data_IF_770264681857
#
_entry.id   IF_770264681857
#
_cell.length_a   1.000
_cell.length_b   1.000
_cell.length_c   1.000
_cell.angle_alpha   90.00
_cell.angle_beta   90.00
_cell.angle_gamma   90.00
#
_symmetry.space_group_name_H-M   'P 1'
#
loop_
_entity.id
_entity.type
_entity.pdbx_description
1 polymer ?
#
# COMPACT_ATOMS: atom_id res chain seq x y z
N UNK A 1 -9.37 -11.80 35.63
CA UNK A 1 -9.96 -11.78 34.64
C UNK A 1 -8.96 -12.63 33.16
N UNK A 2 -8.19 -12.74 33.97
CA UNK A 2 -6.64 -13.08 32.25
C UNK A 2 -6.52 -14.94 32.65
N UNK A 3 -7.35 -16.00 33.46
CA UNK A 3 -6.95 -16.85 33.62
C UNK A 3 -8.39 -17.72 33.16
N UNK A 4 -9.57 -17.14 32.59
CA UNK A 4 -10.35 -17.72 31.80
C UNK A 4 -10.37 -17.64 30.25
N UNK A 5 -8.81 -17.01 29.72
CA UNK A 5 -8.88 -17.12 28.25
C UNK A 5 -8.05 -18.28 28.15
N UNK A 6 -6.67 -18.29 28.91
CA UNK A 6 -5.84 -19.74 28.79
C UNK A 6 -6.42 -20.89 28.43
N UNK A 7 -7.36 -21.21 29.32
CA UNK A 7 -8.63 -22.52 29.78
C UNK A 7 -9.34 -22.74 28.44
N UNK A 8 -9.79 -21.51 28.11
CA UNK A 8 -10.23 -21.66 26.60
C UNK A 8 -10.00 -21.81 24.99
N UNK A 9 -8.78 -22.32 24.72
CA UNK A 9 -7.93 -22.98 23.88
C UNK A 9 -8.01 -24.08 23.87
N UNK A 10 -7.99 -24.71 24.97
CA UNK A 10 -8.19 -26.46 24.84
C UNK A 10 -9.57 -26.93 25.04
N UNK A 11 -10.57 -25.99 24.21
CA UNK A 11 -11.72 -26.73 24.09
C UNK A 11 -11.58 -27.00 22.79
N UNK A 12 -10.85 -26.30 21.92
CA UNK A 12 -11.02 -26.17 20.66
C UNK A 12 -10.30 -27.46 19.97
N UNK A 13 -9.80 -28.39 20.53
CA UNK A 13 -8.23 -29.17 20.17
C UNK A 13 -9.14 -30.46 20.53
N UNK A 14 -10.40 -30.89 20.95
CA UNK A 14 -10.83 -32.27 21.14
C UNK A 14 -12.29 -32.51 20.58
N UNK A 15 -13.05 -31.63 20.45
CA UNK A 15 -14.32 -31.85 19.59
C UNK A 15 -14.85 -31.05 18.39
N UNK A 16 -15.37 -31.98 17.32
CA UNK A 16 -16.01 -31.58 16.38
C UNK A 16 -17.43 -30.76 16.50
N UNK A 17 -17.56 -30.31 15.60
CA UNK A 17 -18.66 -28.81 15.77
C UNK A 17 -19.55 -29.61 14.24
N UNK A 18 -20.99 -28.97 14.07
CA UNK A 18 -21.65 -29.15 13.12
C UNK A 18 -21.63 -27.38 12.77
N UNK A 19 -21.55 -27.50 11.51
CA UNK A 19 -21.90 -26.35 10.65
C UNK A 19 -23.25 -26.35 9.55
N UNK A 20 -24.27 -25.61 10.11
CA UNK A 20 -25.26 -25.01 9.54
C UNK A 20 -24.88 -24.04 8.21
N UNK A 21 -24.97 -24.70 7.10
CA UNK A 21 -24.65 -23.49 5.75
C UNK A 21 -26.08 -23.03 5.72
N UNK A 22 -26.99 -22.02 5.73
CA UNK A 22 -27.95 -21.63 5.44
C UNK A 22 -28.32 -21.36 4.11
N UNK A 23 -29.11 -21.94 3.34
CA UNK A 23 -29.24 -21.54 1.85
C UNK A 23 -30.47 -21.66 1.02
N UNK A 24 -30.54 -20.74 -0.16
CA UNK A 24 -32.53 -20.84 -0.37
C UNK A 24 -33.19 -21.89 -0.90
N UNK A 25 -32.63 -23.02 -0.96
CA UNK A 25 -32.68 -23.98 -1.00
C UNK A 25 -32.93 -24.83 -0.54
N UNK A 26 -32.18 -24.77 1.26
CA UNK A 26 -32.64 -25.78 2.33
C UNK A 26 -31.35 -26.14 2.97
N UNK A 27 -31.23 -26.09 4.45
CA UNK A 27 -30.15 -25.99 5.21
C UNK A 27 -29.09 -26.79 4.93
N UNK A 28 -28.19 -27.04 4.91
CA UNK A 28 -26.74 -27.91 4.92
C UNK A 28 -25.84 -28.00 5.94
N UNK A 29 -25.82 -29.19 6.44
CA UNK A 29 -25.19 -29.48 7.56
C UNK A 29 -23.72 -30.22 7.28
N UNK A 30 -22.27 -29.30 7.76
CA UNK A 30 -21.05 -29.94 7.53
C UNK A 30 -20.53 -30.31 9.22
N UNK A 31 -20.41 -30.90 8.80
CA UNK A 31 -19.30 -31.77 10.32
C UNK A 31 -18.18 -31.39 10.23
N UNK A 32 -17.32 -30.83 11.30
CA UNK A 32 -15.61 -30.44 10.92
C UNK A 32 -15.24 -30.81 11.98
N UNK A 33 -14.82 -31.98 12.18
CA UNK A 33 -13.66 -32.75 13.20
C UNK A 33 -12.65 -31.53 14.02
N UNK A 34 -12.06 -31.36 13.29
CA UNK A 34 -11.18 -30.00 14.38
C UNK A 34 -11.49 -28.59 13.70
N UNK A 35 -12.19 -27.70 14.61
CA UNK A 35 -12.76 -26.67 14.43
C UNK A 35 -11.12 -25.99 14.57
N UNK A 36 -10.57 -26.12 15.11
CA UNK A 36 -8.88 -25.01 15.41
C UNK A 36 -8.42 -24.84 14.03
N UNK A 37 -8.24 -26.27 13.00
CA UNK A 37 -7.64 -26.00 12.20
C UNK A 37 -8.40 -26.09 10.54
N UNK A 38 -9.97 -25.22 10.82
CA UNK A 38 -10.56 -24.87 9.74
C UNK A 38 -9.96 -23.35 9.14
N UNK A 39 -9.73 -23.28 8.17
CA UNK A 39 -9.65 -22.16 7.59
C UNK A 39 -10.96 -21.04 7.60
N UNK A 40 -10.59 -19.83 6.97
CA UNK A 40 -11.93 -19.07 6.63
C UNK A 40 -12.12 -19.52 5.02
N UNK A 41 -10.99 -19.81 4.31
CA UNK A 41 -11.35 -20.63 3.08
C UNK A 41 -11.39 -21.90 2.88
N UNK A 42 -11.09 -22.61 2.99
CA UNK A 42 -11.84 -24.09 3.33
C UNK A 42 -13.43 -24.05 3.64
N UNK A 43 -13.90 -23.12 4.23
CA UNK A 43 -15.18 -22.79 4.53
C UNK A 43 -15.82 -22.04 3.71
N UNK A 44 -15.17 -20.88 3.02
CA UNK A 44 -15.72 -20.39 1.18
C UNK A 44 -15.36 -21.50 0.60
N UNK A 45 -14.94 -22.69 0.33
CA UNK A 45 -15.06 -23.66 -0.64
C UNK A 45 -16.20 -24.78 -0.38
N UNK A 46 -16.41 -24.87 0.73
CA UNK A 46 -17.53 -25.38 1.38
C UNK A 46 -18.61 -25.24 0.78
N UNK A 47 -18.93 -23.46 1.06
CA UNK A 47 -20.24 -22.97 0.86
C UNK A 47 -20.40 -22.84 -0.46
N UNK A 48 -18.93 -22.48 -1.02
CA UNK A 48 -19.42 -22.50 -2.39
C UNK A 48 -19.62 -23.81 -3.62
N UNK A 49 -19.36 -24.99 -2.93
CA UNK A 49 -19.75 -26.65 -3.46
C UNK A 49 -21.01 -26.83 -2.87
N UNK A 50 -21.47 -25.89 -1.72
CA UNK A 50 -23.19 -25.67 -1.73
C UNK A 50 -23.98 -24.95 -2.44
N UNK A 51 -23.29 -23.98 -2.97
CA UNK A 51 -23.99 -22.44 -3.83
C UNK A 51 -23.39 -22.47 -5.13
N UNK A 52 -22.64 -22.94 -5.62
CA UNK A 52 -21.28 -22.50 -6.96
C UNK A 52 -22.34 -21.68 -8.08
N UNK A 53 -23.37 -21.16 -7.97
CA UNK A 53 -23.74 -20.47 -8.83
C UNK A 53 -23.61 -18.78 -8.24
N UNK A 54 -23.29 -18.66 -7.12
CA UNK A 54 -23.01 -17.53 -6.36
C UNK A 54 -21.72 -17.05 -6.08
N UNK A 55 -21.31 -16.01 -6.29
CA UNK A 55 -19.69 -15.77 -5.74
C UNK A 55 -19.67 -14.94 -4.30
N UNK A 56 -19.09 -16.04 -3.24
CA UNK A 56 -19.17 -16.05 -2.14
C UNK A 56 -17.60 -15.68 -1.68
N UNK A 57 -17.36 -14.32 -0.82
CA UNK A 57 -16.40 -14.16 -0.84
C UNK A 57 -16.44 -13.69 0.66
N UNK A 58 -17.63 -13.85 1.33
CA UNK A 58 -17.97 -13.56 2.99
C UNK A 58 -19.44 -14.20 3.48
N UNK A 59 -19.45 -14.56 4.44
CA UNK A 59 -20.62 -15.01 5.32
C UNK A 59 -20.26 -14.44 6.67
N UNK A 60 -21.94 -14.42 7.00
CA UNK A 60 -22.68 -14.24 8.15
C UNK A 60 -22.19 -15.37 9.12
N UNK A 61 -22.69 -15.10 10.86
CA UNK A 61 -23.62 -15.62 11.68
C UNK A 61 -23.95 -14.95 12.72
N UNK A 62 -25.30 -15.47 13.38
CA UNK A 62 -25.83 -14.41 14.59
C UNK A 62 -25.28 -14.40 15.85
N UNK A 63 -25.29 -13.38 16.26
CA UNK A 63 -24.89 -13.69 17.70
C UNK A 63 -25.68 -13.79 18.25
N UNK A 64 -25.94 -13.84 19.72
CA UNK A 64 -26.98 -13.86 21.37
C UNK A 64 -28.10 -12.97 21.22
N UNK A 65 -27.88 -11.41 20.58
CA UNK A 65 -28.80 -10.37 20.39
C UNK A 65 -29.45 -10.73 19.22
N UNK A 66 -29.03 -11.80 18.23
CA UNK A 66 -29.75 -11.39 16.99
C UNK A 66 -29.03 -11.25 16.02
N UNK A 67 -27.38 -10.48 16.27
CA UNK A 67 -26.92 -9.57 14.73
C UNK A 67 -26.23 -10.31 14.55
N UNK A 68 -26.37 -10.12 12.84
CA UNK A 68 -25.49 -10.74 11.91
C UNK A 68 -24.22 -9.94 11.67
N UNK A 69 -23.28 -11.09 12.59
CA UNK A 69 -21.98 -10.47 12.38
C UNK A 69 -20.85 -11.34 11.37
N UNK A 70 -20.09 -10.43 10.12
CA UNK A 70 -20.11 -10.36 8.88
C UNK A 70 -18.48 -11.12 9.18
N UNK A 71 -17.95 -12.51 8.78
CA UNK A 71 -16.77 -13.10 8.67
C UNK A 71 -16.40 -13.20 7.25
N UNK A 72 -15.18 -12.81 7.12
CA UNK A 72 -14.11 -12.06 5.98
C UNK A 72 -12.66 -12.44 6.08
N UNK A 73 -12.00 -13.18 7.09
CA UNK A 73 -10.84 -13.83 7.80
C UNK A 73 -10.61 -14.54 8.52
N UNK A 74 -9.84 -15.20 8.81
CA UNK A 74 -8.78 -16.21 9.30
C UNK A 74 -8.96 -15.92 11.05
N UNK A 75 -9.06 -14.93 11.12
CA UNK A 75 -8.89 -14.24 12.70
C UNK A 75 -10.21 -14.29 12.90
N UNK A 76 -11.53 -13.89 12.18
CA UNK A 76 -12.65 -13.76 12.47
C UNK A 76 -13.46 -15.06 12.31
N UNK A 77 -12.76 -15.58 12.09
CA UNK A 77 -13.36 -17.18 11.75
C UNK A 77 -13.21 -17.71 12.77
N UNK A 78 -11.63 -17.85 13.80
CA UNK A 78 -11.28 -17.91 15.14
C UNK A 78 -12.04 -17.23 15.80
N UNK A 79 -12.50 -16.04 16.06
CA UNK A 79 -13.39 -15.33 16.88
C UNK A 79 -15.09 -16.00 17.14
N UNK A 80 -15.40 -16.32 16.00
CA UNK A 80 -16.70 -17.18 16.03
C UNK A 80 -17.11 -18.30 16.46
N UNK A 81 -15.39 -19.10 15.55
CA UNK A 81 -15.74 -20.51 16.57
C UNK A 81 -15.13 -20.22 18.34
N UNK A 82 -14.51 -19.70 18.22
CA UNK A 82 -14.26 -19.37 20.03
C UNK A 82 -15.54 -19.38 20.57
N UNK A 83 -16.31 -18.06 20.09
CA UNK A 83 -17.76 -17.80 20.61
C UNK A 83 -18.83 -18.80 20.52
N UNK A 84 -18.94 -19.42 19.55
CA UNK A 84 -19.68 -20.51 19.58
C UNK A 84 -19.00 -21.80 20.59
N UNK A 85 -17.51 -22.37 20.69
CA UNK A 85 -17.43 -23.43 21.56
C UNK A 85 -17.67 -22.81 22.92
N UNK A 86 -17.35 -21.20 23.46
CA UNK A 86 -17.78 -20.92 24.92
C UNK A 86 -19.63 -21.02 25.04
N UNK A 87 -19.88 -20.72 23.74
CA UNK A 87 -21.87 -21.01 24.07
C UNK A 87 -22.40 -22.65 24.09
N UNK A 88 -21.69 -23.58 23.53
CA UNK A 88 -21.83 -24.79 23.57
C UNK A 88 -21.36 -25.18 24.60
N UNK A 89 -20.37 -25.18 25.39
CA UNK A 89 -19.62 -25.85 26.38
C UNK A 89 -20.86 -25.11 27.89
N UNK A 90 -21.46 -23.61 28.09
CA UNK A 90 -22.10 -23.58 28.57
C UNK A 90 -23.59 -23.87 28.67
N UNK A 91 -24.44 -24.06 27.22
CA UNK A 91 -25.43 -24.80 27.25
C UNK A 91 -25.32 -26.42 27.95
N UNK A 92 -24.43 -26.99 27.58
CA UNK A 92 -24.01 -28.63 28.14
C UNK A 92 -24.33 -28.60 29.32
N UNK A 93 -23.17 -27.53 29.56
CA UNK A 93 -23.22 -27.22 31.47
C UNK A 93 -24.59 -27.30 32.05
N UNK A 94 -25.88 -26.42 31.33
CA UNK A 94 -26.97 -26.60 31.31
C UNK A 94 -28.04 -27.73 31.30
N UNK A 95 -27.37 -28.49 30.59
CA UNK A 95 -28.32 -30.62 30.10
C UNK A 95 -28.65 -29.87 28.70
N UNK A 96 -28.23 -28.56 28.06
CA UNK A 96 -29.16 -28.36 26.82
C UNK A 96 -28.70 -28.86 25.81
N UNK A 97 -28.76 -30.00 24.97
CA UNK A 97 -28.57 -29.34 23.40
C UNK A 97 -27.78 -28.97 22.54
N UNK A 98 -27.13 -28.60 21.85
CA UNK A 98 -26.22 -27.52 21.38
C UNK A 98 -27.19 -27.56 19.84
N UNK A 99 -27.45 -26.72 19.26
CA UNK A 99 -27.74 -26.31 18.02
C UNK A 99 -26.36 -26.01 17.29
N UNK A 100 -26.53 -26.74 16.10
CA UNK A 100 -25.12 -26.38 15.15
C UNK A 100 -24.90 -24.93 14.90
N UNK A 101 -23.94 -24.47 14.70
CA UNK A 101 -23.40 -23.33 14.84
C UNK A 101 -23.59 -22.70 12.88
N UNK A 102 -24.60 -21.65 12.88
CA UNK A 102 -25.59 -20.79 12.04
C UNK A 102 -24.82 -20.57 10.85
N UNK A 103 -24.35 -20.80 9.56
CA UNK A 103 -24.00 -19.13 8.60
C UNK A 103 -24.58 -18.97 7.47
N UNK A 104 -24.74 -17.38 7.32
CA UNK A 104 -25.40 -17.47 6.35
C UNK A 104 -24.81 -16.77 5.47
N UNK A 105 -24.48 -16.79 4.07
CA UNK A 105 -23.66 -16.44 3.18
C UNK A 105 -24.24 -15.65 2.12
N UNK A 106 -22.95 -14.60 1.87
CA UNK A 106 -23.03 -13.13 1.09
C UNK A 106 -22.37 -13.79 0.08
N UNK A 107 -23.39 -13.66 -1.38
CA UNK A 107 -23.08 -13.52 -2.39
C UNK A 107 -23.96 -12.77 -3.72
N UNK A 108 -23.13 -12.67 -5.00
CA UNK A 108 -24.57 -11.47 -5.68
C UNK A 108 -24.79 -12.78 -6.60
N UNK A 109 -25.92 -13.02 -6.99
CA UNK A 109 -26.43 -13.85 -8.00
C UNK A 109 -25.95 -13.37 -9.29
N UNK A 110 -25.09 -14.86 -9.69
CA UNK A 110 -24.85 -14.38 -11.71
C UNK A 110 -26.06 -15.03 -12.08
N UNK A 111 -27.06 -14.36 -12.83
CA UNK A 111 -27.88 -14.76 -13.25
C UNK A 111 -27.06 -15.57 -15.15
N UNK A 112 -27.19 -16.89 -14.66
CA UNK A 112 -27.08 -17.98 -16.36
C UNK A 112 -28.04 -19.27 -15.76
N UNK A 113 -29.09 -20.02 -16.10
CA UNK A 113 -29.02 -21.21 -16.43
C UNK A 113 -28.82 -22.37 -16.06
N UNK A 114 -30.09 -23.17 -15.71
CA UNK A 114 -29.85 -24.77 -15.15
C UNK A 114 -29.26 -25.80 -16.11
N UNK A 115 -28.11 -26.35 -16.05
CA UNK A 115 -28.92 -27.74 -16.09
C UNK A 115 -28.31 -29.31 -15.28
N UNK A 116 -29.10 -30.29 -15.34
CA UNK A 116 -29.77 -31.06 -14.40
C UNK A 116 -28.23 -32.31 -14.49
N UNK A 117 -28.16 -33.03 -13.69
CA UNK A 117 -27.49 -34.28 -13.46
C UNK A 117 -26.85 -34.77 -12.11
N UNK A 118 -27.24 -35.81 -11.47
CA UNK A 118 -26.88 -37.11 -10.68
C UNK A 118 -25.45 -36.77 -9.96
N UNK A 119 -26.03 -37.43 -8.46
CA UNK A 119 -25.23 -38.14 -7.41
C UNK A 119 -23.69 -38.74 -7.93
N UNK A 120 -23.27 -38.19 -6.94
CA UNK A 120 -21.82 -39.02 -7.08
C UNK A 120 -21.36 -38.63 -5.62
N UNK A 121 -20.50 -39.59 -4.60
CA UNK A 121 -20.09 -39.81 -3.51
C UNK A 121 -18.93 -38.86 -3.93
N UNK A 122 -17.82 -37.64 -3.43
CA UNK A 122 -16.70 -37.00 -3.53
C UNK A 122 -15.40 -38.11 -2.49
N UNK A 123 -14.83 -38.98 -3.58
CA UNK A 123 -13.49 -38.96 -2.79
C UNK A 123 -12.63 -37.38 -2.36
N UNK A 124 -11.98 -37.54 -1.64
CA UNK A 124 -10.87 -36.17 -1.09
C UNK A 124 -10.04 -36.53 -1.68
N UNK A 125 -9.70 -35.81 -3.14
CA UNK A 125 -8.44 -35.48 -3.73
C UNK A 125 -7.20 -34.01 -3.19
N UNK A 126 -6.65 -33.98 -2.37
CA UNK A 126 -5.78 -33.20 -2.26
C UNK A 126 -5.35 -32.24 -3.32
N UNK A 127 -6.21 -31.21 -3.73
CA UNK A 127 -5.56 -29.85 -4.59
C UNK A 127 -4.75 -29.20 -3.67
N UNK A 128 -3.44 -29.33 -3.94
CA UNK A 128 -2.35 -28.04 -3.27
C UNK A 128 -2.09 -27.07 -3.67
N UNK A 129 -2.32 -26.05 -2.96
CA UNK A 129 -2.63 -24.90 -3.25
C UNK A 129 -1.06 -24.17 -3.44
N UNK A 130 -1.20 -23.83 -5.02
CA UNK A 130 -0.24 -23.43 -6.14
C UNK A 130 0.04 -21.66 -6.10
N UNK A 131 -1.12 -20.87 -5.14
CA UNK A 131 -1.27 -19.17 -5.29
C UNK A 131 -0.56 -18.85 -4.25
N UNK A 132 -0.67 -19.00 -3.20
CA UNK A 132 -0.04 -18.85 -2.17
C UNK A 132 1.62 -18.94 -2.16
N UNK A 133 2.38 -20.22 -2.40
CA UNK A 133 3.29 -20.83 -2.54
C UNK A 133 3.57 -20.27 -3.38
N UNK A 134 3.72 -18.76 -4.76
CA UNK A 134 4.12 -18.51 -5.66
C UNK A 134 4.85 -17.32 -5.13
N UNK A 135 3.99 -16.55 -4.27
CA UNK A 135 4.62 -15.58 -3.82
C UNK A 135 5.33 -15.42 -2.86
N UNK A 136 5.63 -16.33 -2.07
CA UNK A 136 6.24 -17.05 -1.26
C UNK A 136 7.61 -17.24 -1.83
N UNK A 137 7.87 -18.06 -2.77
CA UNK A 137 9.28 -18.60 -3.14
C UNK A 137 9.56 -17.40 -4.15
N UNK A 138 8.98 -16.21 -4.55
CA UNK A 138 9.25 -15.03 -5.13
C UNK A 138 10.25 -13.89 -3.68
N UNK A 139 9.09 -13.96 -3.27
CA UNK A 139 9.83 -13.43 -1.40
C UNK A 139 11.27 -13.80 -0.70
N UNK A 140 11.09 -15.12 -0.83
CA UNK A 140 12.36 -15.71 -0.93
C UNK A 140 13.10 -15.44 -1.52
N UNK A 141 12.91 -15.82 -2.91
CA UNK A 141 13.81 -15.60 -3.77
C UNK A 141 14.65 -13.87 -3.74
N UNK A 142 13.62 -12.92 -3.59
CA UNK A 142 14.19 -11.44 -3.52
C UNK A 142 15.06 -11.35 -2.22
N UNK A 143 14.63 -12.03 -1.13
CA UNK A 143 15.35 -11.79 -0.04
C UNK A 143 16.13 -12.81 0.06
N UNK A 144 16.55 -14.00 -0.74
CA UNK A 144 17.82 -14.83 -1.16
C UNK A 144 19.20 -14.12 -1.84
N UNK A 145 18.35 -13.48 -3.20
CA UNK A 145 19.22 -12.91 -3.96
C UNK A 145 20.15 -11.85 -3.75
N UNK A 146 19.47 -10.94 -2.30
CA UNK A 146 20.23 -9.88 -2.34
C UNK A 146 21.54 -10.07 -2.34
N UNK A 147 22.53 -9.47 -2.10
CA UNK A 147 24.06 -9.58 -2.08
C UNK A 147 24.61 -8.82 -0.54
N UNK A 148 23.66 -8.33 -0.37
CA UNK A 148 23.93 -8.20 1.28
C UNK A 148 23.07 -8.44 2.04
N UNK A 149 24.14 -9.00 3.48
CA UNK A 149 23.21 -9.42 4.81
C UNK A 149 23.52 -8.78 5.61
N UNK A 150 22.02 -8.71 7.23
CA UNK A 150 22.54 -7.95 7.78
C UNK A 150 24.08 -7.54 8.68
N UNK A 151 24.29 -8.41 8.55
CA UNK A 151 26.23 -8.33 9.12
C UNK A 151 27.28 -7.46 8.29
N UNK A 152 26.50 -7.30 8.05
CA UNK A 152 27.68 -6.41 6.40
C UNK A 152 27.17 -4.97 6.38
N UNK A 153 26.25 -5.23 7.53
CA UNK A 153 25.47 -3.40 7.38
C UNK A 153 25.81 -2.69 8.82
N UNK A 154 26.75 -1.43 8.50
CA UNK A 154 27.31 -0.37 9.70
C UNK A 154 26.78 0.42 9.81
N UNK A 155 24.68 0.42 10.68
CA UNK A 155 24.26 1.46 10.34
C UNK A 155 24.98 2.85 11.02
N UNK A 156 24.64 4.06 10.60
CA UNK A 156 24.95 5.55 11.30
C UNK A 156 24.22 6.06 11.66
N UNK A 157 23.80 7.31 11.26
CA UNK A 157 22.90 8.87 11.81
C UNK A 157 21.63 8.16 10.59
N UNK A 158 20.31 8.45 11.72
CA UNK A 158 19.04 8.06 10.95
C UNK A 158 18.59 9.61 10.17
N UNK A 159 17.89 9.27 9.17
CA UNK A 159 17.77 9.95 8.21
C UNK A 159 16.09 10.57 8.22
N UNK A 160 15.53 9.75 8.76
CA UNK A 160 14.40 10.00 8.79
C UNK A 160 13.12 8.81 9.55
N UNK A 161 12.00 9.64 9.20
CA UNK A 161 11.00 8.53 10.54
C UNK A 161 9.66 8.98 9.86
N UNK A 162 8.51 8.09 9.95
CA UNK A 162 7.65 7.78 9.78
C UNK A 162 6.07 7.09 9.70
N UNK A 163 5.34 6.83 9.27
CA UNK A 163 4.59 5.14 9.13
C UNK A 163 4.80 4.25 8.47
N UNK A 164 5.70 4.63 7.23
CA UNK A 164 6.44 3.57 7.01
C UNK A 164 7.76 3.12 7.33
N UNK A 165 7.88 3.24 8.38
CA UNK A 165 9.46 2.67 9.27
C UNK A 165 10.30 4.10 9.41
N UNK A 166 11.76 3.50 10.25
CA UNK A 166 12.60 4.26 9.99
C UNK A 166 13.92 4.34 9.29
N UNK A 167 14.52 5.33 8.18
CA UNK A 167 15.25 5.21 7.31
C UNK A 167 16.68 5.30 8.23
N UNK A 168 17.68 4.54 8.15
CA UNK A 168 19.06 5.01 8.30
C UNK A 168 20.07 5.08 7.44
N UNK A 169 20.66 5.85 7.52
CA UNK A 169 22.07 5.64 6.61
C UNK A 169 22.93 4.73 6.94
N UNK A 170 23.73 3.87 6.25
CA UNK A 170 24.47 2.84 6.40
C UNK A 170 25.84 2.64 5.80
N UNK A 171 26.58 1.83 5.68
CA UNK A 171 27.78 1.95 5.17
C UNK A 171 27.90 0.04 4.84
N UNK A 172 27.65 -0.53 3.94
CA UNK A 172 27.25 -1.48 3.47
C UNK A 172 29.22 -2.03 3.33
N UNK A 173 29.63 -2.99 4.31
CA UNK A 173 31.55 -3.61 4.83
C UNK A 173 31.51 -3.84 3.53
N UNK A 174 31.23 -5.10 3.22
CA UNK A 174 31.33 -5.46 1.74
C UNK A 174 31.16 -5.15 0.33
N UNK A 175 30.45 -4.58 -0.04
CA UNK A 175 30.10 -3.74 -0.64
C UNK A 175 30.89 -2.21 -1.22
N UNK A 176 31.63 -2.18 -0.38
CA UNK A 176 32.12 -0.30 0.17
C UNK A 176 31.64 0.65 -0.12
N UNK A 177 30.16 0.66 0.46
CA UNK A 177 29.19 1.51 -0.24
C UNK A 177 28.70 1.82 0.99
N UNK A 178 28.11 3.40 0.39
CA UNK A 178 26.55 4.29 1.75
C UNK A 178 25.54 3.42 0.90
N UNK A 179 24.45 3.36 2.20
CA UNK A 179 23.11 2.97 1.79
C UNK A 179 22.59 3.74 2.58
N UNK A 180 20.99 3.85 2.01
CA UNK A 180 19.91 3.85 2.86
C UNK A 180 18.88 2.80 3.31
N UNK A 181 18.81 2.64 4.53
CA UNK A 181 18.20 1.49 5.10
C UNK A 181 16.56 1.72 5.78
N UNK A 182 15.95 1.38 5.14
CA UNK A 182 14.32 1.38 5.88
C UNK A 182 13.71 0.28 6.73
N UNK A 183 14.10 0.40 7.71
CA UNK A 183 13.67 -0.68 9.01
C UNK A 183 12.38 0.22 9.45
N UNK A 184 11.48 -1.22 8.70
CA UNK A 184 10.07 -1.45 9.41
C UNK A 184 9.72 -2.40 10.19
N UNK A 185 9.19 -2.62 11.53
CA UNK A 185 9.30 -3.18 12.37
C UNK A 185 7.80 -3.91 12.26
N UNK A 186 7.70 -5.50 12.41
CA UNK A 186 6.88 -6.31 11.80
C UNK A 186 5.71 -6.84 12.71
N UNK A 187 5.32 -6.04 14.20
CA UNK A 187 4.21 -6.12 15.05
C UNK A 187 3.04 -5.90 14.09
N UNK A 188 2.85 -6.34 13.02
CA UNK A 188 2.22 -5.57 11.85
C UNK A 188 0.69 -6.49 11.41
N UNK A 189 -0.29 -6.10 11.00
CA UNK A 189 -1.20 -7.13 10.52
C UNK A 189 -1.06 -7.39 8.63
N UNK A 190 -1.28 -8.49 9.00
CA UNK A 190 -1.62 -9.49 7.59
C UNK A 190 -1.70 -8.47 5.76
N UNK A 191 -2.32 -7.43 6.03
CA UNK A 191 -2.80 -6.42 5.27
C UNK A 191 -1.56 -5.34 4.99
N UNK A 192 -0.69 -5.27 6.19
CA UNK A 192 0.51 -4.27 5.80
C UNK A 192 1.75 -4.79 5.30
N UNK A 193 1.54 -6.40 6.04
CA UNK A 193 2.44 -7.48 4.97
C UNK A 193 2.40 -6.99 3.50
N UNK A 194 1.16 -7.83 3.04
CA UNK A 194 1.22 -7.83 1.92
C UNK A 194 1.51 -6.40 0.78
N UNK A 195 1.09 -5.48 1.74
CA UNK A 195 1.33 -4.03 1.16
C UNK A 195 3.34 -3.86 1.06
N UNK A 196 3.71 -4.05 1.97
CA UNK A 196 5.45 -4.02 2.28
C UNK A 196 6.10 -5.08 0.96
N UNK A 197 5.39 -6.33 0.84
CA UNK A 197 5.87 -7.25 0.09
C UNK A 197 5.64 -6.80 -1.45
N UNK A 198 4.57 -6.28 -2.04
CA UNK A 198 4.01 -5.80 -3.29
C UNK A 198 5.07 -4.28 -3.51
N UNK A 199 5.44 -3.71 -2.26
CA UNK A 199 6.26 -2.38 -2.65
C UNK A 199 7.60 -3.14 -2.95
N UNK A 200 7.87 -4.06 -2.17
CA UNK A 200 9.09 -5.17 -2.34
C UNK A 200 9.17 -5.62 -3.98
N UNK A 201 8.29 -5.99 -4.66
CA UNK A 201 8.24 -6.67 -5.78
C UNK A 201 8.40 -5.68 -6.95
N UNK A 202 7.93 -4.55 -6.77
CA UNK A 202 8.19 -2.99 -7.43
C UNK A 202 9.34 -2.49 -7.88
N UNK A 203 9.94 -2.42 -6.22
CA UNK A 203 11.01 -1.95 -6.23
C UNK A 203 12.19 -3.23 -7.07
N UNK A 204 11.41 -4.29 -6.84
CA UNK A 204 12.89 -5.27 -7.53
C UNK A 204 13.10 -5.42 -8.85
N UNK A 205 12.00 -4.99 -9.67
CA UNK A 205 11.56 -4.89 -11.06
C UNK A 205 11.84 -3.83 -11.36
N UNK A 206 11.84 -2.54 -11.04
CA UNK A 206 12.75 -1.36 -11.39
C UNK A 206 13.97 -1.51 -11.88
N UNK A 207 14.63 -1.05 -13.21
CA UNK A 207 16.01 -1.00 -13.27
C UNK A 207 15.68 0.49 -14.34
N UNK A 208 15.76 1.53 -13.99
CA UNK A 208 15.73 2.75 -14.19
C UNK A 208 16.35 3.92 -13.32
N UNK A 209 17.20 4.86 -14.39
CA UNK A 209 17.64 5.80 -13.68
C UNK A 209 16.92 7.31 -12.80
N UNK A 210 15.97 7.13 -12.86
CA UNK A 210 14.92 7.96 -12.48
C UNK A 210 13.86 7.24 -11.21
N UNK A 211 14.44 6.05 -10.97
CA UNK A 211 13.80 5.04 -9.70
C UNK A 211 14.58 4.91 -9.21
N UNK A 212 14.56 4.99 -7.52
CA UNK A 212 15.38 4.42 -6.59
C UNK A 212 15.87 3.16 -6.53
N UNK A 213 17.33 2.81 -6.83
CA UNK A 213 17.92 1.51 -7.16
C UNK A 213 17.58 1.02 -5.93
N UNK A 214 17.35 -0.05 -6.19
CA UNK A 214 17.18 -1.62 -4.71
C UNK A 214 17.98 -2.20 -4.70
N UNK A 215 18.61 -2.57 -3.66
CA UNK A 215 19.93 -3.18 -3.49
C UNK A 215 19.51 -5.06 -3.40
N UNK A 216 18.72 -4.76 -2.03
CA UNK A 216 18.36 -5.92 -0.99
C UNK A 216 17.01 -5.84 -0.40
N UNK A 217 16.73 -6.43 0.47
CA UNK A 217 15.83 -6.68 1.57
C UNK A 217 16.13 -7.65 2.42
N UNK A 218 16.19 -7.64 3.54
CA UNK A 218 16.31 -9.47 4.47
C UNK A 218 15.69 -8.54 6.16
N UNK A 219 15.36 -9.88 6.69
CA UNK A 219 14.54 -9.45 8.01
C UNK A 219 15.14 -10.03 9.02
N UNK A 220 15.46 -9.42 10.23
CA UNK A 220 16.01 -9.50 11.42
C UNK A 220 14.54 -9.05 12.78
N UNK A 221 14.70 -9.70 13.35
CA UNK A 221 13.83 -9.37 14.85
C UNK A 221 12.53 -9.15 15.16
N UNK A 222 11.74 -9.96 14.13
CA UNK A 222 10.52 -9.00 13.67
C UNK A 222 10.58 -7.82 13.00
N UNK A 223 11.37 -7.73 11.84
CA UNK A 223 11.41 -6.43 11.51
C UNK A 223 11.81 -6.44 9.73
N UNK A 224 11.57 -5.85 8.56
CA UNK A 224 12.12 -5.68 7.51
C UNK A 224 12.69 -4.49 7.41
N UNK A 225 14.22 -5.17 6.93
CA UNK A 225 15.22 -3.82 6.38
C UNK A 225 15.46 -3.57 4.79
N UNK A 226 14.79 -2.61 4.22
CA UNK A 226 15.15 -2.37 2.76
C UNK A 226 16.39 -1.53 2.57
N UNK A 227 16.91 -1.98 1.89
CA UNK A 227 18.34 -1.66 1.13
C UNK A 227 18.37 -0.78 -0.28
N UNK A 228 18.33 0.38 -0.21
CA UNK A 228 18.55 1.25 -1.52
C UNK A 228 19.96 1.98 -1.63
N UNK A 229 20.16 2.44 -2.66
CA UNK A 229 20.94 3.92 -3.10
C UNK A 229 20.71 4.67 -1.62
N UNK A 230 21.92 5.02 -1.31
CA UNK A 230 21.62 6.51 -0.83
C UNK A 230 21.79 7.82 -1.49
N UNK A 231 20.59 8.98 -1.43
CA UNK A 231 20.53 9.98 -2.00
C UNK A 231 21.19 10.99 -0.87
N UNK A 232 22.35 11.29 -1.11
CA UNK A 232 23.06 12.96 -0.23
C UNK A 232 22.38 13.87 -0.38
N UNK A 233 21.72 13.99 -0.97
CA UNK A 233 20.61 15.58 -1.02
C UNK A 233 19.66 15.28 -0.70
N UNK A 234 19.15 13.99 0.18
CA UNK A 234 17.61 13.72 0.01
C UNK A 234 16.39 13.87 -0.65
N UNK A 235 15.31 14.65 0.01
CA UNK A 235 13.99 14.75 -1.04
C UNK A 235 13.85 16.04 -0.69
N UNK A 236 12.92 16.40 -1.65
CA UNK A 236 12.69 18.14 -1.89
C UNK A 236 12.07 18.39 -0.58
N UNK A 237 11.15 18.28 -0.40
CA UNK A 237 10.19 18.72 0.89
C UNK A 237 11.09 19.55 2.21
N UNK A 238 12.62 18.65 2.27
CA UNK A 238 13.39 19.73 2.86
C UNK A 238 14.16 20.96 2.23
N UNK A 239 13.94 21.03 1.17
CA UNK A 239 14.18 22.24 0.46
C UNK A 239 13.23 23.57 0.56
N UNK A 240 13.51 24.68 0.96
CA UNK A 240 12.45 25.82 0.67
C UNK A 240 11.85 25.92 -0.58
N UNK A 241 12.44 27.09 -1.53
CA UNK A 241 12.92 27.32 -2.92
C UNK A 241 13.40 26.97 -3.56
N UNK A 242 12.80 26.04 -4.45
CA UNK A 242 13.92 25.43 -5.44
C UNK A 242 13.68 26.52 -6.82
N UNK A 243 14.51 27.60 -7.75
CA UNK A 243 14.38 28.16 -8.93
C UNK A 243 13.62 27.58 -10.03
N UNK A 244 13.07 27.81 -10.62
CA UNK A 244 12.25 27.19 -12.01
C UNK A 244 13.14 26.53 -13.00
N UNK A 245 14.00 26.99 -13.01
CA UNK A 245 15.17 26.01 -14.12
C UNK A 245 15.81 25.05 -13.34
N UNK A 246 16.09 24.99 -12.10
CA UNK A 246 16.34 24.12 -11.21
C UNK A 246 14.90 22.96 -11.54
N UNK A 247 14.12 23.35 -10.92
CA UNK A 247 12.50 22.71 -10.92
C UNK A 247 12.35 21.82 -12.03
N UNK A 248 12.42 22.33 -13.45
CA UNK A 248 12.01 22.18 -14.52
C UNK A 248 13.19 21.18 -15.34
N UNK A 249 14.06 21.16 -14.59
CA UNK A 249 14.78 19.45 -14.69
C UNK A 249 15.12 18.45 -13.84
N UNK A 250 14.00 18.67 -12.87
CA UNK A 250 13.34 18.27 -11.60
C UNK A 250 12.08 17.33 -12.05
N UNK A 251 11.74 18.27 -12.89
CA UNK A 251 9.92 17.46 -13.35
C UNK A 251 10.21 16.58 -14.54
N UNK A 252 11.34 16.27 -15.48
CA UNK A 252 11.71 16.06 -16.63
C UNK A 252 12.11 14.56 -16.01
N UNK A 253 13.20 14.75 -15.39
CA UNK A 253 13.11 13.16 -14.15
C UNK A 253 12.05 12.70 -13.62
N UNK A 254 11.19 13.21 -13.14
CA UNK A 254 10.35 12.88 -12.21
C UNK A 254 9.37 12.56 -13.45
N UNK A 255 8.82 13.02 -14.92
CA UNK A 255 8.19 12.69 -15.53
C UNK A 255 8.31 11.28 -16.34
N UNK A 256 9.73 11.48 -16.50
CA UNK A 256 10.41 9.87 -17.03
C UNK A 256 10.51 9.18 -16.20
N UNK A 257 10.68 9.17 -14.66
CA UNK A 257 9.96 8.20 -13.61
C UNK A 257 8.92 7.44 -13.87
N UNK A 258 7.95 8.46 -14.03
CA UNK A 258 6.10 7.71 -14.10
C UNK A 258 6.06 7.77 -15.69
N UNK A 259 6.78 7.57 -16.50
CA UNK A 259 6.54 7.24 -17.85
C UNK A 259 7.01 5.59 -17.60
N UNK A 260 8.57 5.68 -17.02
CA UNK A 260 8.96 4.36 -16.92
C UNK A 260 8.11 2.99 -16.08
N UNK A 261 7.76 3.88 -15.21
CA UNK A 261 6.44 2.61 -14.10
C UNK A 261 5.81 2.36 -14.92
N UNK A 262 4.71 3.22 -15.45
CA UNK A 262 3.74 3.27 -16.62
C UNK A 262 3.53 2.27 -17.65
N UNK A 263 5.02 2.17 -18.73
CA UNK A 263 5.34 1.22 -19.25
C UNK A 263 5.29 -0.25 -18.78
N UNK A 264 5.60 -0.10 -17.26
CA UNK A 264 5.51 -1.51 -16.76
C UNK A 264 4.36 -1.71 -15.76
N UNK A 265 2.98 -0.67 -16.54
CA UNK A 265 1.89 -1.03 -15.66
C UNK A 265 1.77 -0.76 -14.12
N UNK A 266 2.82 0.09 -13.84
CA UNK A 266 2.80 0.41 -12.69
C UNK A 266 2.17 1.79 -12.17
N UNK A 267 1.41 2.00 -10.95
CA UNK A 267 1.31 3.43 -10.62
C UNK A 267 2.00 3.93 -9.49
N UNK A 268 2.58 4.95 -8.75
CA UNK A 268 3.20 5.28 -8.18
C UNK A 268 2.77 5.86 -7.32
N UNK A 269 1.44 6.14 -6.92
CA UNK A 269 0.16 6.41 -5.98
C UNK A 269 1.04 7.75 -4.64
N UNK A 270 1.62 8.18 -4.56
CA UNK A 270 2.41 8.65 -3.47
C UNK A 270 3.50 9.51 -4.21
N UNK A 271 2.77 10.65 -5.28
CA UNK A 271 4.04 11.42 -5.69
C UNK A 271 4.31 12.88 -5.15
N UNK A 272 5.05 12.90 -4.36
CA UNK A 272 5.04 14.13 -3.23
C UNK A 272 6.63 14.93 -3.02
N UNK A 273 7.42 15.66 -2.74
CA UNK A 273 8.37 16.09 -2.77
C UNK A 273 8.80 15.43 -1.65
N UNK A 274 8.72 14.99 -1.01
CA UNK A 274 9.07 14.10 0.15
C UNK A 274 9.74 12.33 -0.19
N UNK A 275 8.93 11.89 -1.44
CA UNK A 275 8.94 10.71 -2.60
C UNK A 275 10.40 11.41 -3.71
N UNK A 276 10.39 12.29 -3.84
CA UNK A 276 11.70 12.61 -4.41
C UNK A 276 12.97 12.90 -4.02
N UNK A 277 13.68 12.35 -4.85
CA UNK A 277 15.20 12.17 -3.84
C UNK A 277 16.40 12.97 -4.65
N UNK A 278 17.29 13.62 -4.21
CA UNK A 278 18.23 14.43 -4.94
C UNK A 278 19.22 13.76 -4.42
N UNK A 279 20.58 14.30 -5.09
CA UNK A 279 21.98 13.65 -4.88
C UNK A 279 23.03 15.11 -5.99
N UNK A 280 24.38 14.64 -4.87
CA UNK A 280 25.41 15.75 -5.27
C UNK A 280 25.91 15.82 -6.93
N UNK A 281 25.03 14.50 -7.57
CA UNK A 281 25.50 14.66 -8.90
C UNK A 281 24.22 15.11 -9.62
N UNK A 282 23.48 15.31 -9.10
CA UNK A 282 22.15 16.30 -9.52
C UNK A 282 21.45 14.65 -10.46
N UNK A 283 21.51 13.67 -9.40
CA UNK A 283 20.27 12.56 -10.36
C UNK A 283 19.59 13.09 -9.21
N UNK A 284 17.79 12.93 -10.03
CA UNK A 284 16.96 13.03 -9.37
C UNK A 284 16.28 11.64 -9.34
N UNK A 285 15.37 11.40 -8.23
CA UNK A 285 14.88 9.94 -8.67
C UNK A 285 13.40 9.51 -7.24
N UNK A 286 12.57 9.38 -8.01
CA UNK A 286 11.69 8.33 -7.36
C UNK A 286 11.79 7.34 -6.30
N UNK A 287 11.13 7.31 -4.83
CA UNK A 287 11.35 6.61 -4.08
C UNK A 287 9.93 6.39 -3.52
N UNK A 288 9.36 5.31 -2.62
CA UNK A 288 8.20 5.19 -1.74
C UNK A 288 7.35 5.01 -2.36
N UNK A 289 6.77 3.47 -3.06
CA UNK A 289 5.79 3.44 -4.33
C UNK A 289 4.76 3.29 -2.87
N UNK A 290 3.42 4.38 -3.18
CA UNK A 290 2.04 4.14 -2.46
C UNK A 290 1.37 2.84 -2.40
N UNK A 291 1.95 1.77 -2.50
CA UNK A 291 1.22 0.59 -2.55
C UNK A 291 0.50 0.27 -1.27
N UNK A 292 0.93 0.72 0.10
CA UNK A 292 0.03 1.20 0.77
C UNK A 292 -0.58 1.84 1.27
N UNK A 293 -1.07 2.95 0.66
CA UNK A 293 -1.86 3.63 0.51
C UNK A 293 -3.18 3.18 -0.86
N UNK A 294 -3.54 2.07 -0.28
CA UNK A 294 -5.12 1.60 -0.82
C UNK A 294 -6.02 2.27 -0.03
N UNK A 295 -6.73 2.54 -0.24
CA UNK A 295 -8.06 3.48 0.42
C UNK A 295 -9.03 2.52 0.81
N UNK A 296 -8.78 1.33 1.02
CA UNK A 296 -9.71 0.38 1.80
C UNK A 296 -9.81 0.37 3.17
N UNK A 297 -10.68 1.25 4.12
CA UNK A 297 -11.08 1.23 5.46
C UNK A 297 -10.69 1.89 6.22
N UNK A 298 -9.31 2.96 5.77
CA UNK A 298 -8.62 3.59 6.74
C UNK A 298 -9.37 5.09 6.78
N UNK A 299 -10.63 5.52 6.73
CA UNK A 299 -10.52 6.94 7.08
C UNK A 299 -10.85 6.95 8.50
N UNK A 300 -10.33 6.13 9.76
CA UNK A 300 -10.36 6.32 10.89
C UNK A 300 -9.10 6.17 11.41
N UNK A 301 -7.98 5.88 11.27
CA UNK A 301 -6.84 5.76 12.32
C UNK A 301 -5.20 6.59 11.53
N UNK A 302 -5.54 7.29 10.59
CA UNK A 302 -4.13 7.96 10.13
C UNK A 302 -4.10 9.02 9.50
N UNK A 303 -3.29 10.07 9.19
CA UNK A 303 -3.55 11.02 8.08
C UNK A 303 -3.73 12.12 8.04
N UNK A 304 -2.52 13.34 9.25
CA UNK A 304 -2.55 14.59 8.69
C UNK A 304 -1.42 14.82 7.65
N UNK A 305 -1.51 15.31 6.49
CA UNK A 305 -0.38 16.02 5.60
C UNK A 305 -0.42 14.87 4.37
N UNK A 306 -0.36 13.72 3.96
CA UNK A 306 0.15 12.80 2.72
C UNK A 306 -1.12 13.27 2.18
N UNK A 307 -2.65 13.47 2.33
CA UNK A 307 -3.89 13.38 1.09
C UNK A 307 -3.56 14.55 0.55
N UNK A 308 -3.25 15.55 1.06
CA UNK A 308 -3.04 17.08 -0.27
C UNK A 308 -2.83 16.86 -1.61
N UNK A 309 -2.26 15.76 -2.04
CA UNK A 309 -1.52 15.26 -3.25
C UNK A 309 -2.33 14.56 -3.77
N UNK A 310 -3.51 14.14 -3.87
CA UNK A 310 -4.27 12.75 -3.88
C UNK A 310 -5.35 14.19 -4.89
N UNK A 311 -5.45 13.61 -6.20
CA UNK A 311 -6.76 13.80 -7.18
C UNK A 311 -7.89 14.03 -6.86
N UNK A 312 -8.54 14.07 -6.95
CA UNK A 312 -10.09 14.43 -6.41
C UNK A 312 -10.49 13.14 -7.03
N UNK A 313 -10.54 12.59 -7.88
CA UNK A 313 -11.13 10.72 -8.54
C UNK A 313 -11.04 10.08 -7.39
N UNK A 314 -9.62 10.20 -6.53
CA UNK A 314 -9.10 9.19 -5.83
C UNK A 314 -9.66 9.33 -4.39
N UNK A 315 -10.10 10.67 -3.72
CA UNK A 315 -10.32 11.18 -2.65
C UNK A 315 -12.45 10.68 -3.18
N UNK A 316 -12.56 10.48 -3.89
CA UNK A 316 -14.00 10.17 -4.33
C UNK A 316 -14.14 8.82 -4.57
N UNK A 317 -12.93 8.09 -4.06
CA UNK A 317 -13.21 6.98 -4.53
C UNK A 317 -13.75 6.09 -6.01
N UNK A 318 -13.53 6.96 -6.99
CA UNK A 318 -13.49 7.00 -8.24
C UNK A 318 -12.86 5.66 -8.93
N UNK A 319 -12.87 5.56 -9.89
CA UNK A 319 -11.48 4.72 -10.88
C UNK A 319 -10.77 5.84 -11.14
N UNK A 320 -9.50 5.41 -10.51
CA UNK A 320 -8.27 6.44 -10.53
C UNK A 320 -7.10 5.42 -11.64
N UNK A 321 -5.82 6.22 -11.89
CA UNK A 321 -4.91 5.69 -13.05
C UNK A 321 -3.77 6.42 -12.84
N UNK A 322 -3.27 6.80 -13.74
CA UNK A 322 -1.59 6.86 -14.11
C UNK A 322 -2.20 8.64 -14.43
N UNK A 323 -2.89 8.66 -14.47
CA UNK A 323 -4.30 10.75 -14.57
C UNK A 323 -3.83 11.06 -12.92
N UNK A 324 -3.90 10.10 -12.02
CA UNK A 324 -3.78 10.54 -10.53
C UNK A 324 -2.54 10.70 -9.98
N UNK A 325 -1.75 10.26 -10.71
CA UNK A 325 -0.31 10.19 -10.34
C UNK A 325 0.35 11.81 -10.81
N UNK A 326 -0.12 12.07 -11.96
CA UNK A 326 0.08 13.88 -13.23
C UNK A 326 -0.89 14.78 -12.48
N UNK A 327 -1.62 14.51 -11.28
CA UNK A 327 -2.29 15.65 -10.53
C UNK A 327 -1.48 15.69 -9.21
N UNK A 328 -0.76 14.64 -8.66
CA UNK A 328 0.18 15.02 -7.42
C UNK A 328 1.32 15.47 -8.13
N UNK A 329 1.93 15.48 -9.00
CA UNK A 329 2.98 16.08 -9.97
C UNK A 329 2.76 17.70 -9.85
N UNK A 330 1.58 17.98 -10.21
CA UNK A 330 1.07 19.26 -10.82
C UNK A 330 0.85 20.28 -8.69
N UNK A 331 0.07 19.64 -8.19
CA UNK A 331 0.64 20.27 -6.50
C UNK A 331 2.05 19.57 -6.27
N UNK A 332 2.71 19.03 -6.45
CA UNK A 332 4.07 18.71 -5.83
C UNK A 332 4.78 20.28 -6.25
N UNK A 333 4.74 20.39 -7.62
CA UNK A 333 5.73 21.68 -8.24
C UNK A 333 4.78 23.14 -8.28
N UNK A 334 3.82 22.68 -7.58
CA UNK A 334 2.95 24.31 -7.15
C UNK A 334 3.73 24.67 -5.84
N UNK A 335 3.82 23.36 -4.84
CA UNK A 335 4.10 23.75 -3.44
C UNK A 335 5.17 24.19 -3.54
N UNK A 336 6.43 23.38 -4.02
CA UNK A 336 8.37 23.28 -3.59
C UNK A 336 8.55 24.87 -3.78
N UNK A 337 8.06 26.02 -5.13
CA UNK A 337 8.56 27.07 -5.24
C UNK A 337 8.15 28.12 -4.47
N UNK A 338 6.89 28.40 -4.04
CA UNK A 338 6.07 29.01 -2.92
C UNK A 338 6.25 28.98 -1.74
N UNK A 339 6.49 27.72 -1.03
CA UNK A 339 6.69 27.53 0.19
C UNK A 339 5.06 27.39 0.93
N UNK A 340 3.94 27.39 -0.16
CA UNK A 340 2.46 27.27 -0.47
C UNK A 340 2.40 26.21 0.62
N UNK A 341 2.80 25.91 1.78
CA UNK A 341 1.97 25.04 3.26
C UNK A 341 0.84 25.42 2.13
N UNK A 342 -0.35 25.22 1.62
CA UNK A 342 -1.72 25.29 0.85
C UNK A 342 -2.77 24.75 2.36
N UNK A 343 -2.16 24.46 3.50
CA UNK A 343 -2.86 23.39 4.66
C UNK A 343 -2.79 23.90 5.81
N UNK A 344 -1.82 24.75 6.41
CA UNK A 344 -1.64 24.83 7.53
C UNK A 344 -2.39 25.57 8.41
N UNK A 345 -3.93 25.69 7.91
CA UNK A 345 -4.62 26.27 8.44
C UNK A 345 -6.55 25.33 8.68
N UNK A 346 -6.25 24.06 7.55
CA UNK A 346 -7.65 23.67 7.22
C UNK A 346 -7.42 21.93 8.09
N UNK A 347 -8.52 21.60 8.43
CA UNK A 347 -8.71 20.19 9.06
C UNK A 347 -8.14 19.71 7.98
N UNK A 348 -7.81 17.99 8.23
CA UNK A 348 -7.65 16.99 6.81
C UNK A 348 -9.00 16.95 6.02
N UNK A 349 -10.16 16.70 6.71
CA UNK A 349 -11.20 16.40 6.29
C UNK A 349 -11.84 17.64 5.51
N UNK A 350 -11.55 19.13 5.73
CA UNK A 350 -11.68 20.62 4.98
C UNK A 350 -10.79 20.52 3.76
N UNK A 351 -9.38 20.09 4.12
CA UNK A 351 -8.35 19.72 2.63
C UNK A 351 -9.36 18.86 1.99
N UNK A 352 -9.99 17.64 1.81
CA UNK A 352 -10.00 16.58 1.03
C UNK A 352 -11.37 17.18 0.40
N UNK A 353 -12.35 18.12 1.59
CA UNK A 353 -13.79 18.74 0.35
C UNK A 353 -13.23 19.70 -0.38
N UNK A 354 -12.19 20.38 -0.14
CA UNK A 354 -11.74 21.64 -0.57
C UNK A 354 -10.81 21.08 -2.61
N UNK A 355 -10.43 19.82 -2.40
CA UNK A 355 -9.91 19.83 -3.22
C UNK A 355 -10.84 19.00 -4.28
N UNK A 356 -11.52 18.49 -3.78
CA UNK A 356 -12.59 17.47 -5.02
C UNK A 356 -13.49 18.61 -5.30
N UNK A 357 -14.04 19.56 -4.36
CA UNK A 357 -15.24 20.55 -4.78
C UNK A 357 -14.46 21.93 -5.54
N UNK A 358 -13.61 22.61 -5.07
CA UNK A 358 -13.32 23.58 -5.16
C UNK A 358 -12.62 23.86 -6.80
N UNK A 359 -11.98 25.12 -7.16
CA UNK A 359 -11.17 24.68 -8.43
C UNK A 359 -9.44 24.54 -7.88
N UNK A 360 -9.09 24.15 -9.23
CA UNK A 360 -7.46 23.48 -8.27
C UNK A 360 -6.91 24.88 -8.40
N UNK A 361 -6.13 25.11 -7.14
CA UNK A 361 -4.64 26.29 -6.92
C UNK A 361 -4.21 26.98 -8.04
N UNK A 362 -4.08 27.81 -8.43
CA UNK A 362 -3.81 28.89 -9.88
C UNK A 362 -1.88 29.39 -9.18
N UNK A 363 -1.42 29.31 -10.00
CA UNK A 363 0.06 29.80 -9.86
C UNK A 363 0.15 31.13 -9.59
N UNK A 364 1.01 32.40 -8.96
CA UNK A 364 0.94 33.84 -8.87
C UNK A 364 1.19 34.16 -10.60
N UNK A 365 0.84 35.22 -10.85
CA UNK A 365 0.63 35.96 -12.50
C UNK A 365 2.18 36.73 -11.94
N UNK A 366 2.91 36.21 -13.01
CA UNK A 366 3.90 37.75 -13.04
C UNK A 366 5.47 36.93 -12.52
N UNK A 367 5.25 35.94 -11.44
CA UNK A 367 6.65 34.92 -10.76
C UNK A 367 6.72 33.91 -11.75
N UNK A 368 6.27 33.40 -12.63
CA UNK A 368 6.38 32.57 -12.93
C UNK A 368 6.21 31.80 -14.84
N UNK A 369 7.79 31.57 -15.81
CA UNK A 369 7.27 31.55 -16.92
C UNK A 369 5.51 30.81 -17.39
N UNK A 370 5.17 31.28 -19.00
CA UNK A 370 4.18 30.71 -19.02
C UNK A 370 4.14 29.25 -19.39
N UNK A 371 4.86 28.82 -19.82
CA UNK A 371 5.63 27.27 -19.89
C UNK A 371 5.50 26.47 -18.70
N UNK A 372 5.94 26.87 -17.29
CA UNK A 372 5.76 26.72 -16.16
C UNK A 372 4.41 27.03 -15.81
N UNK A 373 3.39 27.80 -15.76
CA UNK A 373 2.51 27.64 -15.48
C UNK A 373 1.47 27.15 -16.14
N UNK A 374 1.47 26.92 -17.65
CA UNK A 374 0.76 25.51 -18.22
C UNK A 374 0.84 24.58 -18.43
N UNK A 375 2.09 24.22 -17.80
CA UNK A 375 2.41 22.67 -17.37
C UNK A 375 1.63 22.66 -16.52
N UNK A 376 2.25 23.02 -15.23
CA UNK A 376 0.86 22.95 -13.57
C UNK A 376 -0.70 22.82 -14.17
N UNK A 377 -0.89 23.74 -14.96
CA UNK A 377 -2.46 23.66 -15.11
C UNK A 377 -2.95 22.44 -15.98
N UNK A 378 -2.06 21.59 -16.77
CA UNK A 378 -2.30 20.33 -17.43
C UNK A 378 -2.60 19.42 -16.70
N UNK A 379 -1.42 19.61 -15.64
CA UNK A 379 -1.39 18.43 -14.82
C UNK A 379 -2.55 18.19 -13.63
N UNK A 380 -3.08 19.88 -12.95
CA UNK A 380 -3.91 19.99 -12.43
C UNK A 380 -5.76 20.43 -12.58
N UNK A 381 -5.77 19.66 -14.16
CA UNK A 381 -7.33 19.73 -14.62
C UNK A 381 -7.77 18.51 -14.09
N UNK A 382 -9.04 19.43 -13.33
CA UNK A 382 -10.58 18.81 -12.62
C UNK A 382 -10.72 17.00 -12.94
N UNK A 383 -10.87 17.06 -14.59
CA UNK A 383 -11.01 15.96 -14.60
C UNK A 383 -10.21 15.04 -15.32
N UNK A 384 -10.00 14.37 -14.61
CA UNK A 384 -8.55 12.64 -14.77
C UNK A 384 -8.59 12.79 -16.27
N UNK A 385 -9.71 12.33 -16.95
CA UNK A 385 -9.10 12.28 -18.69
C UNK A 385 -8.79 13.38 -19.54
N UNK A 386 -8.53 14.54 -18.93
CA UNK A 386 -8.04 16.04 -19.72
C UNK A 386 -6.86 16.14 -19.36
N UNK A 387 -6.53 15.14 -18.20
CA UNK A 387 -5.19 15.57 -17.83
C UNK A 387 -4.26 14.33 -18.99
N UNK A 388 -3.08 15.36 -19.43
CA UNK A 388 -1.91 14.17 -20.16
C UNK A 388 -1.97 13.36 -19.38
N UNK A 389 -1.70 12.09 -19.94
CA UNK A 389 -0.63 10.88 -19.73
C UNK A 389 0.62 11.43 -19.70
N UNK A 390 1.84 10.54 -18.62
CA UNK A 390 3.23 11.05 -18.17
C UNK A 390 3.61 11.00 -20.31
N UNK A 391 3.67 10.17 -21.03
CA UNK A 391 4.27 10.20 -22.62
C UNK A 391 3.72 11.47 -22.74
N UNK A 392 2.30 12.24 -22.96
CA UNK A 392 2.57 13.68 -23.60
C UNK A 392 2.50 14.87 -22.75
N UNK A 393 3.20 14.33 -21.22
CA UNK A 393 3.77 15.68 -20.57
C UNK A 393 5.14 15.32 -21.21
N UNK A 394 6.17 14.33 -21.69
CA UNK A 394 7.33 14.77 -22.35
C UNK A 394 7.19 15.40 -23.85
N UNK A 395 6.08 15.97 -24.47
CA UNK A 395 6.05 16.80 -25.16
C UNK A 395 5.73 17.87 -24.79
N UNK A 396 5.73 18.27 -23.57
CA UNK A 396 4.96 19.55 -23.35
C UNK A 396 5.87 20.57 -23.18
N UNK A 397 6.15 22.20 -23.66
CA UNK A 397 7.42 23.10 -24.22
C UNK A 397 7.85 22.79 -22.94
N UNK A 398 7.43 23.02 -21.68
CA UNK A 398 8.09 23.16 -20.53
C UNK A 398 9.25 21.90 -20.27
N UNK A 399 8.75 20.73 -20.53
CA UNK A 399 9.34 19.53 -20.00
C UNK A 399 10.46 19.58 -21.26
N UNK A 400 10.45 20.12 -22.64
CA UNK A 400 11.33 20.07 -23.75
C UNK A 400 12.24 20.98 -23.65
N UNK A 401 12.13 22.14 -22.78
CA UNK A 401 13.03 23.04 -22.60
C UNK A 401 14.31 22.88 -21.79
N UNK A 402 13.80 21.94 -20.60
CA UNK A 402 14.77 21.58 -19.85
C UNK A 402 15.16 19.70 -20.28
N UNK A 403 14.56 19.18 -20.88
CA UNK A 403 15.19 17.87 -21.30
C UNK A 403 16.45 17.81 -22.03
N UNK A 404 17.58 18.92 -21.15
CA UNK A 404 18.65 19.18 -21.95
C UNK A 404 19.81 18.05 -21.47
N UNK A 405 19.38 16.97 -20.86
CA UNK A 405 20.73 16.21 -19.93
C UNK A 405 21.36 17.01 -19.02
N UNK A 406 21.49 18.11 -19.06
CA UNK A 406 22.56 19.04 -17.89
C UNK A 406 22.05 18.87 -16.47
N UNK A 407 22.91 17.92 -15.95
CA UNK A 407 22.16 17.62 -14.60
C UNK A 407 23.42 18.58 -13.77
N UNK A 408 24.63 19.06 -13.96
CA UNK A 408 25.26 19.70 -13.63
C UNK A 408 24.32 21.14 -12.74
N UNK A 409 23.46 21.65 -13.22
CA UNK A 409 22.85 22.64 -12.33
C UNK A 409 21.98 21.58 -11.22
N UNK A 410 21.52 20.89 -11.10
CA UNK A 410 20.85 20.21 -10.06
C UNK A 410 21.77 19.84 -8.99
N UNK A 411 22.98 19.51 -9.50
CA UNK A 411 24.05 19.13 -8.80
C UNK A 411 24.37 20.37 -7.87
N UNK A 412 25.00 21.48 -8.89
CA UNK A 412 25.43 22.52 -8.27
C UNK A 412 24.43 23.40 -7.13
N UNK A 413 23.01 23.40 -7.48
CA UNK A 413 22.08 23.51 -6.52
C UNK A 413 21.98 22.92 -5.40
N UNK A 414 21.90 21.79 -5.58
CA UNK A 414 22.43 20.82 -3.80
C UNK A 414 22.85 20.82 -3.56
N UNK A 415 24.44 20.96 -4.12
CA UNK A 415 25.65 21.72 -3.27
C UNK A 415 25.47 22.58 -2.40
N UNK A 416 24.98 23.63 -3.14
CA UNK A 416 25.05 25.53 -2.57
C UNK A 416 24.57 25.07 -1.40
N UNK A 417 22.89 23.90 -1.65
CA UNK A 417 22.39 24.53 -0.19
C UNK A 417 21.93 23.77 0.90
N UNK A 418 23.23 22.27 0.45
CA UNK A 418 23.88 21.48 1.49
C UNK A 418 24.75 21.84 2.34
N UNK A 419 25.73 23.19 1.48
CA UNK A 419 26.74 23.97 2.34
C UNK A 419 25.87 24.99 3.00
N UNK A 420 25.04 25.74 2.96
CA UNK A 420 24.32 26.55 3.78
C UNK A 420 23.23 26.05 4.81
N UNK A 421 22.95 24.90 4.05
CA UNK A 421 22.68 24.12 5.54
C UNK A 421 23.80 23.54 6.67
N UNK A 422 24.76 23.14 5.99
CA UNK A 422 26.23 23.17 7.05
C UNK A 422 26.39 24.06 7.72
N UNK A 423 26.32 25.28 6.84
CA UNK A 423 27.02 26.70 7.73
C UNK A 423 25.65 27.09 9.03
N UNK A 424 24.55 27.00 8.52
CA UNK A 424 23.51 27.07 9.85
C UNK A 424 24.07 26.44 10.72
N UNK A 425 24.15 25.00 10.89
CA UNK A 425 24.38 24.11 12.21
C UNK A 425 25.31 24.54 12.94
N UNK A 426 26.28 24.81 12.06
CA UNK A 426 27.85 25.70 13.00
C UNK A 426 27.80 26.78 13.69
N UNK A 427 26.76 27.75 13.14
CA UNK A 427 26.38 28.70 14.17
C UNK A 427 25.34 28.49 15.58
#
# INVERSE_FOLDING_TARGET
MLLLILNNFCAMDTEGIEIRIKTPVGDMDSPVDFPSLLSFNDLLVAIRDVMPETTITAFEYEDEVGDRITVRSDEELKAMLSYYCNNVSEQRLNGVLPEPLQIFPRGTCACVRVFSGHSGRLHVLFVSCSSLKKSSAELKKILTNGQINAQDIQYQEQLGHGNGGTVYKAYHLLGMRVLAVKVIPLDITVELQKQIMSELEILYKCDSPYIITFYSAFFVENRISICTEFMDGGSLDVYRRIPEHVLGRIAVAVVKGLTYLWSLKILHRDVKPSNMLVNTQGQVKLCDFGVSTQLVNSIAKTYVGTNAYMAPERISGEQYGIHSDVWSVGISFMEVPNNLVFHNSLSPLQLLQCIVDENPPVLPVGQFSENFVHFITQCMRRLPKERPAPNNLMEHAFILLYNDGNTEVVSMWVCRCLEERRAQRRM
#
